data_IF_129949850530
#
_entry.id   IF_129949850530
#
_cell.length_a   1.000
_cell.length_b   1.000
_cell.length_c   1.000
_cell.angle_alpha   90.00
_cell.angle_beta   90.00
_cell.angle_gamma   90.00
#
_symmetry.space_group_name_H-M   'P 1'
#
loop_
_entity.id
_entity.type
_entity.pdbx_description
1 polymer ?
#
# COMPACT_ATOMS: atom_id res chain seq x y z
N UNK A 1 21.39 -4.69 16.82
CA UNK A 1 20.19 -4.31 16.04
C UNK A 1 19.32 -5.55 16.02
N UNK A 2 17.88 -5.33 15.78
CA UNK A 2 16.43 -5.80 15.69
C UNK A 2 16.86 -5.69 13.94
N UNK A 3 16.69 -6.58 13.11
CA UNK A 3 16.61 -6.76 11.66
C UNK A 3 15.23 -7.23 11.22
N UNK A 4 14.62 -7.58 12.30
CA UNK A 4 13.58 -8.42 11.94
C UNK A 4 12.29 -7.25 12.34
N UNK A 5 11.55 -7.19 11.27
CA UNK A 5 10.13 -6.19 11.55
C UNK A 5 10.43 -4.77 10.99
N UNK A 6 11.67 -4.09 10.58
CA UNK A 6 11.91 -3.08 9.74
C UNK A 6 10.75 -2.68 8.38
N UNK A 7 10.43 -1.13 8.17
CA UNK A 7 10.21 -0.74 7.23
C UNK A 7 10.76 -1.30 5.96
N UNK A 8 10.71 -1.35 4.74
CA UNK A 8 11.62 -1.81 3.52
C UNK A 8 10.82 -0.70 2.36
N UNK A 9 11.18 -0.56 1.67
CA UNK A 9 10.56 0.07 0.22
C UNK A 9 11.33 -0.59 -0.91
N UNK A 10 10.55 -0.99 -1.85
CA UNK A 10 10.84 -1.84 -3.15
C UNK A 10 11.83 -0.52 -3.73
N UNK A 11 12.69 -1.30 -4.43
CA UNK A 11 13.79 -0.79 -5.16
C UNK A 11 13.50 -0.72 -6.50
N UNK A 12 13.60 0.41 -7.33
CA UNK A 12 13.78 1.26 -8.72
C UNK A 12 14.18 -0.63 -9.53
N UNK A 13 12.85 -0.64 -10.78
CA UNK A 13 13.94 -1.73 -11.31
C UNK A 13 14.08 -3.10 -11.04
N UNK A 14 14.03 -3.70 -9.71
CA UNK A 14 14.30 -4.94 -9.29
C UNK A 14 12.79 -5.36 -8.26
N UNK A 15 13.26 -6.39 -8.67
CA UNK A 15 11.83 -7.42 -7.51
C UNK A 15 11.95 -7.26 -5.41
N UNK A 16 13.43 -6.44 -5.51
CA UNK A 16 13.75 -6.92 -4.49
C UNK A 16 13.20 -5.51 -3.46
N UNK A 17 13.09 -5.51 -1.91
CA UNK A 17 13.23 -4.87 -1.25
C UNK A 17 14.69 -4.34 0.29
N UNK A 18 14.84 -2.67 0.41
CA UNK A 18 15.66 -2.71 1.19
C UNK A 18 15.24 -2.23 2.31
N UNK A 19 15.60 -2.31 3.82
CA UNK A 19 15.11 -1.66 4.84
C UNK A 19 15.06 0.39 4.56
N UNK A 20 14.30 0.81 5.05
CA UNK A 20 14.40 2.17 4.82
C UNK A 20 15.18 3.12 5.54
N UNK A 21 15.89 2.29 6.56
CA UNK A 21 16.74 2.86 7.44
C UNK A 21 18.31 3.18 6.40
N UNK A 22 18.53 1.45 5.33
CA UNK A 22 19.29 1.68 4.08
C UNK A 22 19.03 2.02 3.09
N UNK A 23 18.19 3.29 3.13
CA UNK A 23 18.16 4.01 1.88
C UNK A 23 19.11 4.94 1.82
N UNK A 24 19.30 6.03 2.46
CA UNK A 24 20.78 7.14 2.28
C UNK A 24 21.97 6.29 1.61
N UNK A 25 22.34 5.34 2.12
CA UNK A 25 23.67 4.39 2.28
C UNK A 25 23.37 3.94 0.48
N UNK A 26 22.36 3.38 -0.29
CA UNK A 26 22.20 3.00 -1.39
C UNK A 26 21.67 4.51 -2.12
N UNK A 27 21.29 5.03 -1.96
CA UNK A 27 21.44 6.24 -2.73
C UNK A 27 22.67 7.12 -3.03
N UNK A 28 23.51 7.46 -2.31
CA UNK A 28 24.91 7.80 -2.47
C UNK A 28 25.52 7.24 -3.14
N UNK A 29 25.27 6.10 -3.53
CA UNK A 29 26.15 5.05 -4.57
C UNK A 29 25.50 4.91 -6.33
N UNK A 30 24.12 4.97 -6.24
CA UNK A 30 22.98 4.97 -7.47
C UNK A 30 23.46 6.40 -7.96
N UNK A 31 23.35 7.26 -6.82
CA UNK A 31 23.22 9.07 -7.76
C UNK A 31 24.22 9.31 -8.27
N UNK A 32 25.39 8.59 -8.58
CA UNK A 32 26.70 9.03 -9.16
C UNK A 32 26.68 9.03 -10.51
N UNK A 33 25.39 8.25 -10.87
CA UNK A 33 24.91 7.76 -11.99
C UNK A 33 23.84 7.74 -13.02
N UNK A 34 22.98 9.43 -12.05
CA UNK A 34 22.04 9.95 -12.98
C UNK A 34 21.40 11.14 -12.19
N UNK A 35 21.23 12.49 -12.51
CA UNK A 35 21.34 13.65 -12.01
C UNK A 35 19.57 13.72 -12.02
N UNK A 36 19.05 13.41 -13.01
CA UNK A 36 17.67 13.76 -13.52
C UNK A 36 16.29 13.00 -13.16
N UNK A 37 17.00 11.33 -12.50
CA UNK A 37 16.07 10.61 -11.76
C UNK A 37 15.30 11.51 -10.41
N UNK A 38 14.25 11.87 -9.90
CA UNK A 38 13.68 11.85 -8.61
C UNK A 38 13.00 10.17 -8.29
N UNK A 39 13.90 9.90 -7.52
CA UNK A 39 13.25 8.64 -7.05
C UNK A 39 12.15 8.50 -6.32
N UNK A 40 11.53 7.32 -6.62
CA UNK A 40 10.47 7.21 -5.87
C UNK A 40 10.18 6.05 -5.46
N UNK A 41 9.86 6.24 -3.70
CA UNK A 41 10.24 5.37 -2.33
C UNK A 41 8.82 4.43 -2.38
N UNK A 42 8.34 3.57 -2.82
CA UNK A 42 7.50 2.97 -2.78
C UNK A 42 7.88 1.52 -1.21
N UNK A 43 7.19 1.74 -0.39
CA UNK A 43 6.76 0.92 0.25
C UNK A 43 6.62 -0.96 0.03
N UNK A 44 6.64 -1.88 0.77
CA UNK A 44 6.63 -2.74 0.54
C UNK A 44 5.58 -3.31 0.63
N UNK A 45 4.90 -4.72 0.19
CA UNK A 45 3.53 -4.88 0.30
C UNK A 45 3.03 -5.43 1.89
N UNK A 46 4.12 -6.03 1.90
CA UNK A 46 3.96 -5.99 3.77
C UNK A 46 3.64 -5.16 4.79
N UNK A 47 4.53 -4.33 4.49
CA UNK A 47 4.06 -2.63 5.24
C UNK A 47 2.53 -2.26 4.61
N UNK A 48 2.50 -2.31 3.62
CA UNK A 48 0.76 -1.93 3.20
C UNK A 48 0.02 -2.55 3.83
N UNK A 49 0.32 -3.99 3.70
CA UNK A 49 -0.99 -4.70 4.24
C UNK A 49 -1.29 -4.45 5.64
N UNK A 50 0.34 -4.01 6.35
CA UNK A 50 0.07 -4.25 7.98
C UNK A 50 -0.63 -2.85 8.00
N UNK A 51 -0.38 -1.68 7.67
CA UNK A 51 -1.18 -0.41 7.61
C UNK A 51 -2.46 -0.31 7.27
N UNK A 52 -3.21 -1.58 6.37
CA UNK A 52 -4.56 -2.02 6.01
C UNK A 52 -5.13 -2.35 7.09
N UNK A 53 -4.68 -3.05 8.15
CA UNK A 53 -4.73 -3.95 9.00
C UNK A 53 -5.20 -3.06 10.17
N UNK A 54 -4.98 -1.53 10.25
CA UNK A 54 -4.98 -0.46 11.22
C UNK A 54 -6.27 0.17 10.89
N UNK A 55 -5.70 0.57 9.49
CA UNK A 55 -6.47 2.05 8.70
C UNK A 55 -7.63 1.38 7.74
N UNK A 56 -8.08 0.28 7.34
CA UNK A 56 -8.35 -0.12 6.48
C UNK A 56 -8.06 -0.32 4.73
N UNK A 57 -8.67 -0.86 3.42
CA UNK A 57 -8.80 -0.97 2.35
C UNK A 57 -8.95 0.06 1.85
N UNK A 58 -10.15 1.04 1.96
CA UNK A 58 -10.83 1.66 1.52
C UNK A 58 -10.29 3.09 0.57
N UNK A 59 -9.37 3.22 1.80
CA UNK A 59 -8.49 4.46 1.88
C UNK A 59 -9.43 6.14 2.41
N UNK A 60 -8.86 7.01 2.19
CA UNK A 60 -9.10 8.52 2.69
C UNK A 60 -10.33 8.47 2.13
N UNK A 61 -9.90 8.30 0.28
CA UNK A 61 -11.30 8.91 0.16
C UNK A 61 -12.86 8.21 0.24
N UNK A 62 -12.75 7.15 -0.05
CA UNK A 62 -14.01 6.59 1.02
C UNK A 62 -14.06 6.23 2.07
N UNK A 63 -13.41 6.68 2.92
CA UNK A 63 -13.65 6.57 4.35
C UNK A 63 -14.71 7.95 5.17
N UNK A 64 -14.68 8.29 3.85
CA UNK A 64 -15.98 9.83 4.15
C UNK A 64 -17.29 9.02 4.38
N UNK A 65 -17.22 7.99 3.27
CA UNK A 65 -18.92 7.40 2.68
C UNK A 65 -19.03 6.16 3.71
N UNK A 66 -18.12 5.93 4.20
CA UNK A 66 -18.24 4.18 4.52
C UNK A 66 -17.33 4.27 5.60
N UNK A 67 -17.58 3.22 6.54
CA UNK A 67 -16.97 2.52 7.95
C UNK A 67 -15.23 1.66 7.01
N UNK A 68 -14.62 1.55 7.71
CA UNK A 68 -13.54 0.85 7.17
C UNK A 68 -13.32 -0.36 6.66
N UNK A 69 -13.19 -1.24 5.54
CA UNK A 69 -13.36 -2.47 4.83
C UNK A 69 -11.37 -2.92 5.38
N UNK A 70 -11.94 -4.03 5.66
CA UNK A 70 -10.61 -5.44 5.84
C UNK A 70 -10.94 -6.61 5.75
N UNK A 71 -9.61 -6.83 5.23
CA UNK A 71 -9.30 -8.59 4.89
C UNK A 71 -9.58 -8.77 6.36
N UNK A 72 -10.81 -10.47 5.92
CA UNK A 72 -10.81 -11.63 6.65
C UNK A 72 -10.18 -12.33 6.59
N UNK A 73 -9.67 -12.98 5.90
CA UNK A 73 -8.58 -13.92 5.45
C UNK A 73 -7.35 -13.17 4.30
N UNK A 74 -6.52 -13.54 4.53
CA UNK A 74 -4.88 -13.68 3.46
C UNK A 74 -4.33 -15.27 3.17
N UNK A 75 -4.54 -15.43 1.89
CA UNK A 75 -3.99 -16.71 1.52
C UNK A 75 -2.90 -16.59 1.15
N UNK A 76 -1.77 -17.37 1.33
CA UNK A 76 -0.49 -17.35 0.31
C UNK A 76 -0.13 -18.65 -0.32
N UNK A 77 0.44 -18.23 -1.50
CA UNK A 77 0.38 -19.81 -2.84
C UNK A 77 1.66 -20.55 -2.18
N UNK A 78 2.78 -20.08 -1.20
CA UNK A 78 3.94 -20.88 -1.33
C UNK A 78 3.25 -21.49 0.24
N UNK A 79 4.23 -22.84 -0.06
CA UNK A 79 4.31 -23.91 1.36
C UNK A 79 5.40 -23.43 2.02
N UNK A 80 6.13 -22.45 2.12
CA UNK A 80 7.53 -21.99 2.41
C UNK A 80 7.40 -21.17 3.38
N UNK A 81 5.95 -20.34 3.62
CA UNK A 81 5.88 -19.06 4.18
C UNK A 81 5.41 -19.57 5.85
N UNK A 82 5.98 -19.39 7.08
CA UNK A 82 5.39 -19.35 8.38
C UNK A 82 5.09 -18.68 8.60
N UNK A 83 4.06 -19.05 9.46
CA UNK A 83 2.20 -18.05 9.45
C UNK A 83 3.44 -16.96 10.86
N UNK A 84 3.73 -17.96 11.64
CA UNK A 84 4.28 -16.48 12.97
C UNK A 84 4.76 -14.87 12.49
N UNK A 85 5.90 -15.37 11.37
CA UNK A 85 6.60 -14.41 10.61
C UNK A 85 5.40 -13.78 9.32
N UNK A 86 4.54 -13.98 8.75
CA UNK A 86 3.74 -13.31 8.64
C UNK A 86 2.74 -13.07 9.77
N UNK A 87 2.24 -12.98 10.41
CA UNK A 87 1.22 -12.38 11.32
C UNK A 87 2.48 -11.58 12.15
N UNK A 88 3.81 -11.65 12.06
CA UNK A 88 3.93 -10.48 12.78
C UNK A 88 4.46 -9.47 11.56
N UNK A 89 4.41 -9.89 10.82
CA UNK A 89 4.94 -8.56 9.92
C UNK A 89 3.41 -8.16 9.00
N UNK A 90 2.31 -8.40 9.25
CA UNK A 90 1.19 -7.98 8.87
C UNK A 90 0.55 -7.44 10.25
N UNK A 91 0.77 -7.99 11.34
CA UNK A 91 -0.07 -6.87 12.61
C UNK A 91 0.99 -6.79 13.75
N UNK A 92 1.67 -7.87 14.04
CA UNK A 92 1.95 -8.10 15.16
C UNK A 92 3.33 -7.30 15.48
N UNK A 93 3.86 -6.76 14.68
CA UNK A 93 5.23 -5.75 15.10
C UNK A 93 4.74 -4.12 15.69
N UNK A 94 3.88 -3.69 15.31
CA UNK A 94 2.81 -2.44 16.03
C UNK A 94 1.78 -2.53 16.75
N UNK A 95 1.12 -3.56 16.73
CA UNK A 95 -0.30 -4.02 17.53
C UNK A 95 0.03 -3.46 19.05
N UNK A 96 0.62 -3.28 19.84
CA UNK A 96 0.89 -3.10 21.03
C UNK A 96 0.99 -1.70 20.82
N UNK A 97 1.04 -0.63 20.23
CA UNK A 97 1.05 0.68 20.36
C UNK A 97 -0.23 0.65 19.84
N UNK A 98 -1.21 0.22 19.36
CA UNK A 98 -2.36 1.02 18.54
C UNK A 98 -3.50 -0.17 19.53
N UNK A 99 -3.21 -0.79 20.44
CA UNK A 99 -4.55 -0.82 20.95
C UNK A 99 -5.76 -0.26 21.38
N UNK A 100 -5.52 1.30 21.38
CA UNK A 100 -6.06 2.35 21.78
C UNK A 100 -6.99 2.82 20.73
N UNK A 101 -7.01 2.14 19.37
CA UNK A 101 -7.69 3.00 18.27
C UNK A 101 -8.84 2.80 18.85
N UNK A 102 -9.55 4.31 18.90
CA UNK A 102 -10.63 4.48 18.77
C UNK A 102 -11.98 3.72 17.30
N UNK A 103 -12.87 3.67 17.72
CA UNK A 103 -14.01 2.98 16.59
C UNK A 103 -14.37 4.07 15.79
N UNK A 104 -14.17 4.00 14.26
CA UNK A 104 -14.32 2.64 13.81
C UNK A 104 -13.52 1.87 13.25
N UNK A 105 -12.01 2.60 13.72
CA UNK A 105 -10.89 1.99 13.22
C UNK A 105 -10.18 1.10 14.27
N UNK A 106 -9.37 0.08 14.11
CA UNK A 106 -8.59 -0.81 14.88
C UNK A 106 -7.87 -1.87 14.15
N UNK A 107 -7.16 -2.52 15.06
CA UNK A 107 -6.53 -3.81 14.73
C UNK A 107 -7.47 -5.00 14.54
N UNK A 108 -7.76 -5.16 13.16
CA UNK A 108 -7.77 -6.89 12.49
C UNK A 108 -6.84 -7.91 12.68
N UNK A 109 -7.20 -9.10 12.54
CA UNK A 109 -5.88 -9.99 12.71
C UNK A 109 -6.62 -10.92 11.86
N UNK A 110 -6.24 -10.55 9.99
CA UNK A 110 -7.13 -11.85 9.34
C UNK A 110 -6.76 -12.97 9.27
N UNK A 111 -7.62 -14.09 9.11
CA UNK A 111 -7.23 -15.74 9.23
C UNK A 111 -6.13 -15.36 8.33
N UNK A 112 -4.88 -15.97 8.38
CA UNK A 112 -3.76 -16.67 7.31
C UNK A 112 -3.43 -18.10 7.05
N UNK A 113 -3.57 -18.40 6.08
CA UNK A 113 -3.36 -19.60 5.67
C UNK A 113 -2.23 -20.00 4.37
N UNK A 114 -1.53 -20.97 4.53
CA UNK A 114 -0.97 -21.30 3.18
C UNK A 114 -1.44 -22.45 2.67
N UNK A 115 -1.19 -22.53 1.30
CA UNK A 115 -1.98 -23.72 0.44
C UNK A 115 -0.44 -24.46 0.44
N UNK A 116 -0.97 -25.59 0.63
CA UNK A 116 -0.11 -26.98 0.27
C UNK A 116 -0.11 -26.99 -1.76
N UNK A 117 0.39 -26.25 -2.23
CA UNK A 117 1.00 -26.57 -3.30
C UNK A 117 2.06 -26.24 -3.30
N UNK A 118 3.28 -26.91 -3.96
CA UNK A 118 4.59 -26.47 -4.33
C UNK A 118 4.12 -25.78 -5.62
N UNK A 119 4.35 -24.69 -6.14
CA UNK A 119 4.07 -23.75 -7.11
C UNK A 119 5.59 -23.77 -7.19
N UNK A 120 6.61 -24.42 -8.40
CA UNK A 120 7.52 -24.44 -8.58
C UNK A 120 8.20 -23.00 -8.85
N UNK A 121 9.25 -22.08 -8.29
CA UNK A 121 9.58 -21.08 -8.21
C UNK A 121 9.86 -20.90 -9.95
N UNK A 122 9.43 -20.28 -11.00
CA UNK A 122 9.96 -20.49 -12.00
C UNK A 122 10.92 -19.26 -12.00
N UNK A 123 12.23 -19.96 -12.17
CA UNK A 123 13.98 -19.43 -12.37
C UNK A 123 13.76 -18.51 -13.48
N UNK A 124 13.42 -17.03 -13.62
CA UNK A 124 13.56 -16.08 -14.35
C UNK A 124 13.75 -14.85 -14.09
N UNK A 125 13.08 -13.78 -14.70
CA UNK A 125 13.58 -12.45 -14.60
C UNK A 125 11.38 -12.02 -14.85
N UNK A 126 10.86 -11.55 -13.70
CA UNK A 126 9.43 -11.48 -13.75
C UNK A 126 9.35 -10.25 -15.00
N UNK A 127 7.85 -10.59 -15.55
CA UNK A 127 7.72 -10.02 -16.62
C UNK A 127 7.05 -8.57 -16.18
N UNK A 128 7.70 -7.01 -16.78
CA UNK A 128 7.56 -6.28 -16.79
C UNK A 128 6.57 -5.17 -17.01
N UNK A 129 5.02 -6.05 -16.75
CA UNK A 129 3.55 -5.79 -17.49
C UNK A 129 2.57 -6.56 -15.83
N UNK A 130 2.22 -5.56 -15.68
CA UNK A 130 0.55 -6.14 -14.60
C UNK A 130 -0.73 -6.41 -15.15
N UNK A 131 -1.04 -7.29 -15.16
CA UNK A 131 -2.55 -7.83 -14.80
C UNK A 131 -3.05 -7.27 -14.03
N UNK A 132 -4.20 -6.48 -14.54
CA UNK A 132 -5.83 -5.93 -13.57
C UNK A 132 -6.88 -6.49 -14.89
N UNK A 133 -7.81 -7.20 -13.90
CA UNK A 133 -9.23 -7.30 -14.34
C UNK A 133 -10.30 -6.70 -13.46
N UNK A 134 -11.10 -6.65 -13.17
CA UNK A 134 -12.35 -5.58 -12.25
C UNK A 134 -13.31 -6.37 -12.97
N UNK A 135 -14.00 -7.06 -11.60
CA UNK A 135 -15.33 -7.83 -11.85
C UNK A 135 -16.64 -7.12 -12.35
N UNK A 136 -16.56 -5.71 -11.66
CA UNK A 136 -17.95 -5.11 -11.79
C UNK A 136 -17.44 -4.19 -13.15
N UNK A 137 -17.19 -3.71 -14.10
CA UNK A 137 -16.73 -3.26 -15.12
C UNK A 137 -17.13 -4.89 -16.39
N UNK A 138 -16.11 -5.44 -15.61
CA UNK A 138 -16.01 -6.76 -16.72
C UNK A 138 -14.66 -6.58 -17.58
N UNK A 139 -13.97 -5.53 -16.95
CA UNK A 139 -12.03 -5.18 -17.83
C UNK A 139 -11.11 -6.01 -17.41
N UNK A 140 -10.38 -6.28 -18.30
CA UNK A 140 -9.10 -6.43 -18.24
C UNK A 140 -7.91 -5.25 -19.15
N UNK A 141 -7.25 -5.22 -18.09
CA UNK A 141 -6.01 -4.31 -18.37
C UNK A 141 -4.61 -4.68 -18.48
N UNK A 142 -3.46 -4.19 -19.24
CA UNK A 142 -2.37 -4.79 -19.08
C UNK A 142 -1.66 -3.42 -19.36
N UNK A 143 -0.98 -3.04 -17.95
CA UNK A 143 -0.28 -2.06 -17.61
C UNK A 143 1.13 -2.16 -17.51
N UNK A 144 2.02 -1.52 -18.13
CA UNK A 144 3.61 -1.79 -17.88
C UNK A 144 3.79 -0.95 -16.75
N UNK A 145 4.78 -2.04 -15.93
CA UNK A 145 5.08 -1.74 -15.05
C UNK A 145 6.39 -0.54 -14.57
N UNK A 146 6.63 0.18 -15.71
CA UNK A 146 7.65 1.00 -15.50
C UNK A 146 6.81 2.50 -16.24
N UNK A 147 5.94 2.30 -16.29
CA UNK A 147 5.58 3.59 -16.70
C UNK A 147 4.15 4.13 -15.98
N UNK A 148 3.23 3.04 -15.71
CA UNK A 148 2.08 2.91 -14.94
C UNK A 148 1.00 2.93 -16.00
N UNK A 149 1.27 3.46 -17.00
CA UNK A 149 0.13 3.71 -18.30
C UNK A 149 -0.01 1.79 -18.92
N UNK A 150 -1.29 2.01 -19.18
CA UNK A 150 -1.46 0.64 -20.26
C UNK A 150 -1.28 0.42 -21.49
N UNK A 151 -0.76 -0.65 -22.17
CA UNK A 151 -0.32 -1.19 -23.33
C UNK A 151 -0.62 0.02 -24.52
N UNK A 152 -1.82 0.67 -24.35
CA UNK A 152 -2.47 2.23 -25.41
C UNK A 152 -1.55 3.21 -24.50
N UNK A 153 -0.68 3.21 -23.79
CA UNK A 153 -0.52 4.25 -22.92
C UNK A 153 -1.79 5.16 -22.39
N UNK A 154 -2.63 4.77 -22.16
CA UNK A 154 -3.89 5.47 -21.21
C UNK A 154 -3.54 5.18 -19.85
N UNK A 155 -4.36 5.93 -19.30
CA UNK A 155 -4.46 5.73 -17.45
C UNK A 155 -5.09 4.99 -17.49
N UNK A 156 -4.85 3.85 -16.73
CA UNK A 156 -5.02 2.68 -15.91
C UNK A 156 -6.35 3.21 -15.17
N UNK A 157 -7.93 2.35 -14.95
CA UNK A 157 -8.95 2.34 -14.21
C UNK A 157 -8.40 2.18 -12.60
N UNK A 158 -7.52 1.83 -12.41
CA UNK A 158 -7.13 2.17 -10.73
C UNK A 158 -6.33 3.04 -10.56
N UNK A 159 -5.96 4.24 -11.36
CA UNK A 159 -5.16 5.40 -11.49
C UNK A 159 -5.71 6.09 -10.95
N UNK A 160 -4.54 7.05 -10.15
CA UNK A 160 -5.32 8.11 -8.55
C UNK A 160 -6.64 9.00 -9.87
N UNK A 161 -6.09 9.32 -10.89
CA UNK A 161 -6.74 10.44 -11.12
C UNK A 161 -8.60 9.68 -11.63
N UNK A 162 -8.29 8.84 -12.33
CA UNK A 162 -9.97 7.85 -12.84
C UNK A 162 -10.62 7.57 -11.07
N UNK A 163 -10.10 7.10 -10.23
CA UNK A 163 -10.74 6.88 -9.35
C UNK A 163 -10.92 8.06 -8.27
N UNK A 164 -10.02 9.34 -9.01
CA UNK A 164 -10.72 10.03 -8.26
C UNK A 164 -12.27 10.46 -9.10
N UNK A 165 -11.89 10.60 -9.80
CA UNK A 165 -13.17 10.88 -11.21
C UNK A 165 -14.31 10.43 -10.77
N UNK A 166 -14.56 9.01 -10.82
CA UNK A 166 -15.09 8.19 -9.93
C UNK A 166 -15.75 8.68 -8.54
N UNK A 167 -15.25 9.06 -7.49
CA UNK A 167 -15.06 9.38 -6.29
C UNK A 167 -16.03 10.71 -6.16
N UNK A 168 -15.48 11.46 -7.29
CA UNK A 168 -16.37 12.77 -7.40
C UNK A 168 -17.80 12.45 -7.99
N UNK A 169 -18.25 11.93 -9.34
CA UNK A 169 -19.15 11.58 -9.28
C UNK A 169 -20.13 11.00 -8.67
N UNK A 170 -19.38 10.36 -7.61
CA UNK A 170 -20.32 9.75 -6.45
C UNK A 170 -20.77 10.52 -5.42
N UNK A 171 -19.93 11.81 -5.15
CA UNK A 171 -19.69 12.51 -4.21
C UNK A 171 -20.96 13.65 -4.78
N UNK A 172 -21.12 14.35 -5.70
CA UNK A 172 -22.18 14.98 -6.99
C UNK A 172 -23.61 14.17 -6.39
N UNK A 173 -23.65 12.61 -6.98
CA UNK A 173 -24.78 12.43 -6.68
C UNK A 173 -25.79 12.49 -5.35
N UNK A 174 -24.21 12.09 -4.21
CA UNK A 174 -24.42 12.29 -2.61
C UNK A 174 -24.98 13.62 -1.83
N UNK A 175 -24.44 14.52 -2.48
CA UNK A 175 -24.29 15.94 -1.67
C UNK A 175 -24.33 17.20 -2.86
N UNK A 176 -24.28 16.82 -3.75
CA UNK A 176 -24.21 17.96 -5.30
C UNK A 176 -23.30 18.24 -5.80
N UNK A 177 -23.58 19.88 -6.08
CA UNK A 177 -22.09 20.07 -6.36
C UNK A 177 -21.05 20.83 -5.88
N UNK A 178 -21.89 20.64 -4.68
CA UNK A 178 -20.49 21.66 -3.83
C UNK A 178 -19.24 20.32 -3.00
N UNK A 179 -18.14 19.96 -3.93
CA UNK A 179 -17.61 19.10 -3.79
C UNK A 179 -15.97 19.53 -3.93
N UNK A 180 -15.03 18.91 -3.37
CA UNK A 180 -13.68 19.53 -3.62
C UNK A 180 -13.13 19.00 -5.41
N UNK A 181 -12.67 20.25 -5.85
CA UNK A 181 -11.73 19.99 -7.11
C UNK A 181 -10.46 18.94 -6.93
N UNK A 182 -9.71 19.78 -6.39
CA UNK A 182 -8.73 18.72 -6.31
C UNK A 182 -8.71 17.65 -5.23
N UNK A 183 -7.56 16.80 -5.74
CA UNK A 183 -7.68 15.13 -5.01
C UNK A 183 -7.18 15.43 -3.68
N UNK A 184 -6.30 16.37 -3.61
CA UNK A 184 -5.39 17.15 -2.16
C UNK A 184 -6.84 17.38 -1.22
N UNK A 185 -7.41 18.34 -1.35
CA UNK A 185 -8.52 19.04 -0.28
C UNK A 185 -9.92 18.02 -0.65
N UNK A 186 -9.64 17.11 -1.59
CA UNK A 186 -11.05 15.62 -0.94
C UNK A 186 -10.35 14.21 -0.04
N UNK A 187 -8.85 14.62 0.08
CA UNK A 187 -8.27 14.00 1.03
C UNK A 187 -8.38 14.43 2.19
N UNK A 188 -8.10 15.69 2.59
CA UNK A 188 -8.40 17.17 3.39
C UNK A 188 -9.49 16.32 4.53
N UNK A 189 -10.54 16.04 3.68
CA UNK A 189 -11.85 16.25 4.38
C UNK A 189 -11.71 14.47 5.27
N UNK A 190 -11.10 14.06 5.05
CA UNK A 190 -10.99 12.36 5.65
C UNK A 190 -10.22 12.79 6.83
N UNK A 191 -10.46 13.56 7.92
CA UNK A 191 -9.85 13.64 8.80
C UNK A 191 -9.74 12.60 9.83
N UNK A 192 -10.53 12.08 10.19
CA UNK A 192 -10.03 10.71 11.24
C UNK A 192 -9.55 9.81 10.14
N UNK A 193 -9.86 9.50 9.34
CA UNK A 193 -8.25 8.52 8.53
C UNK A 193 -7.04 8.89 8.43
N UNK A 194 -6.99 10.22 8.39
CA UNK A 194 -5.77 10.90 8.40
C UNK A 194 -5.37 10.35 9.72
N UNK A 195 -5.80 11.12 10.85
CA UNK A 195 -5.19 10.84 12.02
C UNK A 195 -4.70 9.60 12.50
N UNK A 196 -5.51 8.68 12.03
CA UNK A 196 -5.26 7.36 12.49
C UNK A 196 -4.04 6.85 11.66
N UNK A 197 -3.98 7.58 10.56
CA UNK A 197 -2.93 7.07 9.34
C UNK A 197 -1.69 7.51 10.27
N UNK A 198 -2.00 8.71 10.55
CA UNK A 198 -0.21 9.53 11.43
C UNK A 198 0.07 8.69 12.12
N UNK A 199 -1.26 8.18 13.34
CA UNK A 199 -1.00 7.62 14.58
C UNK A 199 -0.30 6.15 14.22
N UNK A 200 -0.73 5.28 12.92
CA UNK A 200 -0.52 3.96 12.83
C UNK A 200 1.18 4.28 12.21
N UNK A 201 1.48 5.46 11.59
CA UNK A 201 2.71 5.64 10.88
C UNK A 201 3.49 6.06 12.22
N UNK A 202 3.78 6.77 13.09
CA UNK A 202 3.87 7.11 14.51
C UNK A 202 4.53 5.65 15.12
N UNK A 203 3.77 4.91 15.06
CA UNK A 203 3.54 3.88 15.68
C UNK A 203 4.45 2.59 15.11
N UNK A 204 5.00 2.90 13.79
CA UNK A 204 6.44 2.26 13.42
C UNK A 204 7.44 2.70 13.79
N UNK A 205 7.93 4.37 13.64
CA UNK A 205 8.43 5.19 14.29
C UNK A 205 9.41 4.38 15.98
N UNK A 206 8.00 5.01 16.48
CA UNK A 206 8.54 4.43 17.84
C UNK A 206 8.72 3.03 18.48
N UNK A 207 8.29 2.14 17.59
CA UNK A 207 9.10 1.16 17.67
C UNK A 207 10.23 0.79 17.10
N UNK A 208 10.53 1.66 16.33
CA UNK A 208 12.62 1.42 16.11
C UNK A 208 12.28 0.65 14.61
N UNK A 209 11.10 0.91 13.50
CA UNK A 209 10.98 0.42 12.51
C UNK A 209 11.12 1.08 11.23
N UNK A 210 11.61 2.02 11.65
CA UNK A 210 11.87 3.10 10.44
C UNK A 210 10.62 4.31 10.68
N UNK A 211 11.18 5.44 9.66
CA UNK A 211 10.13 6.30 9.01
C UNK A 211 8.53 5.91 8.44
N UNK A 212 7.82 5.68 7.75
CA UNK A 212 7.10 5.68 6.66
C UNK A 212 7.34 6.57 5.35
N UNK A 213 8.24 5.52 4.69
CA UNK A 213 8.29 7.29 3.22
C UNK A 213 6.99 6.97 2.54
N UNK A 214 6.48 9.03 2.84
CA UNK A 214 5.86 9.32 2.05
C UNK A 214 6.26 9.68 0.53
N UNK A 215 5.60 9.13 -0.54
CA UNK A 215 5.73 10.20 -1.69
C UNK A 215 5.68 11.61 -1.33
N UNK A 216 6.07 12.38 -1.86
CA UNK A 216 6.43 13.83 -2.13
C UNK A 216 4.90 14.30 -2.94
N UNK A 217 3.96 14.64 -2.82
CA UNK A 217 3.00 14.98 -4.02
C UNK A 217 3.62 15.49 -5.22
#
# INVERSE_FOLDING_TARGET
MKSRGLLRTKISGNEGTIPVLAQTMYYNIQTLDDDNNKQLFIMSCSDKLCRWNFIGLQGGLLSILINPIYLTSIIIGNSLCNNNHIQQSLFGRIEQKLYHLSAPYGLRRPFISSINNRKVQTMGRAPMYSLLWNCVDNKCEIINSSTGLTILNESSIVSKAVLFEKWQNLMTKIQGNMIPISYCDAKQLAVEYRKTKEEVNKAFENSGFGRWSASIK
#
